data_IF_599034075919
#
_entry.id   IF_599034075919
#
_cell.length_a   1.000
_cell.length_b   1.000
_cell.length_c   1.000
_cell.angle_alpha   90.00
_cell.angle_beta   90.00
_cell.angle_gamma   90.00
#
_symmetry.space_group_name_H-M   'P 1'
#
loop_
_entity.id
_entity.type
_entity.pdbx_description
1 polymer ?
#
# COMPACT_ATOMS: atom_id res chain seq x y z
N UNK A 1 -0.90 -31.04 1.76
CA UNK A 1 -0.99 -29.67 1.24
C UNK A 1 -1.36 -28.50 2.41
N UNK A 2 -0.76 -27.28 2.58
CA UNK A 2 -1.37 -26.72 3.80
C UNK A 2 -2.83 -25.59 3.13
N UNK A 3 -4.14 -25.88 4.09
CA UNK A 3 -5.13 -25.66 3.57
C UNK A 3 -5.01 -24.09 3.24
N UNK A 4 -4.45 -23.75 3.86
CA UNK A 4 -4.07 -21.74 4.18
C UNK A 4 -3.35 -21.06 2.61
N UNK A 5 -2.68 -22.55 1.75
CA UNK A 5 -1.76 -21.56 1.15
C UNK A 5 -2.04 -21.70 -0.30
N UNK A 6 -2.28 -20.76 -1.48
CA UNK A 6 -2.83 -20.82 -2.51
C UNK A 6 -1.86 -20.49 -3.40
N UNK A 7 -1.57 -20.92 -4.68
CA UNK A 7 -0.22 -20.41 -5.80
C UNK A 7 -1.43 -20.02 -6.92
N UNK A 8 -0.94 -19.14 -7.59
CA UNK A 8 -1.43 -17.86 -8.56
C UNK A 8 -0.77 -18.28 -9.64
N UNK A 9 -1.28 -19.02 -11.16
CA UNK A 9 -0.41 -18.89 -11.93
C UNK A 9 -0.62 -17.43 -12.71
N UNK A 10 0.65 -17.66 -13.29
CA UNK A 10 1.44 -15.99 -14.07
C UNK A 10 0.13 -15.96 -15.05
N UNK A 11 -0.52 -17.38 -16.27
CA UNK A 11 -1.21 -17.06 -17.34
C UNK A 11 -2.64 -16.98 -17.01
N UNK A 12 -2.81 -17.07 -15.82
CA UNK A 12 -3.90 -17.74 -15.08
C UNK A 12 -4.57 -16.85 -13.84
N UNK A 13 -5.04 -15.79 -13.78
CA UNK A 13 -5.53 -15.34 -12.38
C UNK A 13 -6.61 -16.14 -11.37
N UNK A 14 -5.82 -15.89 -9.77
CA UNK A 14 -6.39 -16.88 -8.98
C UNK A 14 -7.96 -17.26 -8.76
N UNK A 15 -8.20 -16.14 -9.04
CA UNK A 15 -9.81 -15.29 -8.83
C UNK A 15 -10.06 -14.69 -9.95
N UNK A 16 -10.49 -15.47 -10.86
CA UNK A 16 -10.89 -14.95 -12.31
C UNK A 16 -12.22 -14.27 -12.27
N UNK A 17 -13.20 -14.52 -11.28
CA UNK A 17 -14.35 -13.84 -11.12
C UNK A 17 -14.68 -12.24 -11.03
N UNK A 18 -13.24 -11.74 -9.89
CA UNK A 18 -13.09 -11.01 -9.79
C UNK A 18 -12.96 -9.91 -10.74
N UNK A 19 -12.14 -10.36 -12.02
CA UNK A 19 -11.59 -9.75 -13.10
C UNK A 19 -12.67 -9.54 -13.54
N UNK A 20 -13.76 -10.48 -13.89
CA UNK A 20 -15.03 -10.40 -14.76
C UNK A 20 -16.01 -9.64 -13.96
N UNK A 21 -16.12 -9.14 -12.42
CA UNK A 21 -16.76 -8.28 -11.58
C UNK A 21 -16.23 -6.95 -11.87
N UNK A 22 -15.47 -6.67 -12.43
CA UNK A 22 -14.56 -5.16 -12.52
C UNK A 22 -15.40 -4.00 -13.10
N UNK A 23 -15.80 -2.71 -11.91
CA UNK A 23 -16.72 -1.91 -12.31
C UNK A 23 -17.28 -1.20 -13.96
N UNK A 24 -17.88 -1.31 -15.03
CA UNK A 24 -17.82 -0.85 -16.20
C UNK A 24 -18.08 0.51 -16.13
N UNK A 25 -18.83 1.39 -14.82
CA UNK A 25 -18.67 2.52 -14.76
C UNK A 25 -17.86 3.08 -14.06
N UNK A 26 -17.61 4.17 -14.63
CA UNK A 26 -16.20 4.85 -13.60
C UNK A 26 -16.81 5.97 -12.26
N UNK A 27 -18.01 6.20 -12.65
CA UNK A 27 -19.03 5.90 -11.32
C UNK A 27 -18.91 5.43 -10.13
N UNK A 28 -18.82 3.94 -10.40
CA UNK A 28 -18.97 3.11 -9.59
C UNK A 28 -17.27 2.34 -9.55
N UNK A 29 -16.68 2.57 -9.99
CA UNK A 29 -14.87 2.02 -10.26
C UNK A 29 -14.15 2.73 -8.77
N UNK A 30 -14.71 3.64 -7.58
CA UNK A 30 -14.41 3.97 -6.66
C UNK A 30 -13.33 5.47 -6.74
N UNK A 31 -12.84 6.12 -5.31
CA UNK A 31 -11.91 7.28 -5.22
C UNK A 31 -11.37 6.95 -4.31
N UNK A 32 -10.15 7.28 -4.97
CA UNK A 32 -8.57 6.66 -4.19
C UNK A 32 -7.83 8.39 -4.03
N UNK A 33 -7.67 8.44 -2.42
CA UNK A 33 -6.68 9.60 -2.47
C UNK A 33 -5.25 8.89 -2.17
N UNK A 34 -4.72 9.34 -3.08
CA UNK A 34 -2.99 9.03 -3.46
C UNK A 34 -2.06 10.27 -2.67
N UNK A 35 -1.33 10.13 -1.29
CA UNK A 35 -0.69 10.77 -0.78
C UNK A 35 1.02 10.80 -0.70
N UNK A 36 1.53 11.37 -1.01
CA UNK A 36 3.16 11.19 -1.41
C UNK A 36 3.61 12.40 -1.35
N UNK A 37 4.92 12.40 -1.97
CA UNK A 37 6.10 12.95 -2.34
C UNK A 37 6.62 14.42 -0.83
N UNK A 38 7.93 15.72 -1.33
CA UNK A 38 8.21 16.27 -0.74
C UNK A 38 8.96 17.11 -2.09
N UNK A 39 9.50 18.43 -1.64
CA UNK A 39 10.37 19.28 -2.19
C UNK A 39 11.17 18.77 -3.20
N UNK A 40 12.09 17.74 -2.76
CA UNK A 40 12.86 17.06 -3.94
C UNK A 40 12.55 15.69 -4.88
N UNK A 41 11.55 15.17 -4.62
CA UNK A 41 10.37 14.29 -5.46
C UNK A 41 9.26 13.60 -5.26
N UNK A 42 8.85 13.28 -5.81
CA UNK A 42 6.95 13.12 -6.29
C UNK A 42 7.10 11.94 -7.22
N UNK A 43 8.13 11.44 -7.45
CA UNK A 43 8.18 10.16 -8.47
C UNK A 43 6.79 8.76 -7.92
N UNK A 44 7.01 8.82 -6.46
CA UNK A 44 5.95 7.52 -5.85
C UNK A 44 4.24 8.21 -6.85
N UNK A 45 3.91 9.25 -6.11
CA UNK A 45 2.56 9.29 -6.04
C UNK A 45 2.23 9.78 -7.21
N UNK A 46 3.04 10.28 -8.05
CA UNK A 46 2.62 9.88 -9.77
C UNK A 46 2.70 8.93 -10.54
N UNK A 47 3.43 8.02 -10.06
CA UNK A 47 3.53 6.62 -10.53
C UNK A 47 2.58 6.28 -10.36
N UNK A 48 2.14 6.00 -9.23
CA UNK A 48 1.42 5.61 -7.97
C UNK A 48 -0.36 6.19 -8.41
N UNK A 49 -0.68 7.05 -9.59
CA UNK A 49 -1.69 7.84 -10.09
C UNK A 49 -1.84 7.10 -11.40
N UNK A 50 -0.89 7.52 -12.03
CA UNK A 50 -0.94 6.48 -13.57
C UNK A 50 -1.32 4.99 -13.37
N UNK A 51 -0.49 4.26 -12.39
CA UNK A 51 -1.01 2.54 -12.39
C UNK A 51 -2.19 2.52 -11.72
N UNK A 52 -2.84 3.61 -10.72
CA UNK A 52 -4.52 3.68 -10.25
C UNK A 52 -5.24 3.42 -11.38
N UNK A 53 -5.16 4.53 -12.39
CA UNK A 53 -5.59 4.85 -13.90
C UNK A 53 -5.98 3.37 -14.50
N UNK A 54 -4.46 2.71 -14.91
CA UNK A 54 -4.49 1.66 -15.36
C UNK A 54 -4.94 0.13 -14.75
N UNK A 55 -5.21 0.40 -13.21
CA UNK A 55 -5.66 -0.35 -12.84
C UNK A 55 -7.08 -0.44 -12.76
N UNK A 56 -7.77 0.54 -12.93
CA UNK A 56 -9.27 0.58 -13.36
C UNK A 56 -10.15 1.89 -12.65
N UNK A 57 -9.35 2.49 -11.48
CA UNK A 57 -9.99 3.38 -10.32
C UNK A 57 -10.76 4.56 -11.42
N UNK A 58 -12.18 4.78 -11.08
CA UNK A 58 -12.97 5.76 -11.01
C UNK A 58 -12.60 6.93 -11.41
N UNK A 59 -11.91 8.03 -9.64
CA UNK A 59 -11.83 8.83 -10.40
C UNK A 59 -10.26 8.63 -8.52
N UNK A 60 -9.15 9.55 -8.84
CA UNK A 60 -8.23 10.27 -8.36
C UNK A 60 -7.97 11.19 -7.78
N UNK A 61 -7.37 11.55 -6.95
CA UNK A 61 -6.49 12.62 -6.39
C UNK A 61 -5.41 12.64 -5.86
N UNK A 62 -4.69 13.59 -5.74
CA UNK A 62 -3.10 13.53 -5.32
C UNK A 62 -2.87 14.57 -4.74
N UNK A 63 -2.66 14.15 -3.21
CA UNK A 63 -1.87 15.32 -2.05
C UNK A 63 -0.46 15.44 -2.32
N UNK A 64 -0.27 16.40 -2.07
CA UNK A 64 0.86 16.71 -2.54
C UNK A 64 1.95 17.96 -1.47
N UNK A 65 2.75 18.01 -1.24
CA UNK A 65 3.13 19.12 -0.14
C UNK A 65 3.46 20.53 -0.90
N UNK A 66 3.05 21.58 -0.40
CA UNK A 66 2.67 22.79 -1.27
C UNK A 66 4.31 23.39 -1.72
N UNK A 67 5.32 22.93 -0.95
CA UNK A 67 6.32 23.03 -1.55
C UNK A 67 6.26 22.77 -3.18
N UNK A 68 5.64 21.63 -3.37
CA UNK A 68 5.71 21.56 -4.87
C UNK A 68 5.10 21.88 -5.78
N UNK A 69 3.90 22.99 -5.39
CA UNK A 69 3.27 23.67 -6.67
C UNK A 69 4.09 24.49 -7.24
N UNK A 70 4.94 24.91 -6.95
CA UNK A 70 6.05 26.00 -8.42
C UNK A 70 6.39 24.83 -9.48
N UNK A 71 6.92 23.32 -8.62
CA UNK A 71 7.20 22.82 -9.94
C UNK A 71 5.92 22.18 -10.80
N UNK A 72 4.96 20.98 -10.16
CA UNK A 72 4.14 20.41 -10.72
C UNK A 72 2.41 21.12 -10.84
N UNK A 73 2.33 22.60 -9.72
CA UNK A 73 0.62 22.48 -9.68
C UNK A 73 0.52 22.64 -11.01
N UNK A 74 0.70 23.89 -12.33
CA UNK A 74 0.25 24.14 -13.11
C UNK A 74 0.28 23.07 -14.07
N UNK A 75 0.74 21.17 -14.19
CA UNK A 75 0.91 20.60 -15.33
C UNK A 75 0.08 19.51 -14.54
N UNK A 76 -0.09 19.22 -13.08
CA UNK A 76 -0.62 17.76 -12.89
C UNK A 76 -2.02 18.17 -12.05
N UNK A 77 -2.64 18.30 -13.09
CA UNK A 77 -4.48 18.84 -12.46
C UNK A 77 -5.25 17.69 -11.16
N UNK A 78 -4.44 16.81 -11.28
CA UNK A 78 -4.82 15.91 -10.02
C UNK A 78 -4.19 16.25 -9.03
N UNK A 79 -3.45 16.90 -8.50
CA UNK A 79 -2.69 17.06 -7.66
C UNK A 79 -3.51 18.50 -6.65
N UNK A 80 -3.86 18.09 -5.33
CA UNK A 80 -3.83 18.89 -4.34
C UNK A 80 -2.42 19.75 -3.77
N UNK A 81 -2.97 20.63 -2.65
CA UNK A 81 -1.71 21.03 -2.23
C UNK A 81 -1.74 21.33 -0.72
N UNK A 82 -0.93 20.35 0.16
CA UNK A 82 -1.14 20.72 1.76
C UNK A 82 -0.12 21.27 2.54
N UNK A 83 -0.08 22.04 3.56
CA UNK A 83 1.09 22.83 4.09
C UNK A 83 2.52 21.55 4.22
N UNK A 84 3.53 22.51 3.89
CA UNK A 84 5.14 22.02 3.99
C UNK A 84 5.57 22.33 5.30
N UNK A 85 6.55 21.42 5.76
CA UNK A 85 7.26 21.69 6.71
C UNK A 85 8.59 22.75 5.72
N UNK A 86 9.56 23.17 6.65
CA UNK A 86 10.55 24.28 6.00
C UNK A 86 11.72 22.79 4.91
N UNK A 87 11.98 21.88 5.15
CA UNK A 87 12.66 21.27 4.56
C UNK A 87 11.65 20.53 3.44
N UNK A 88 10.12 20.85 2.89
CA UNK A 88 9.68 20.36 1.89
C UNK A 88 8.75 18.81 2.38
N UNK A 89 8.36 18.64 3.13
CA UNK A 89 7.60 17.58 3.57
C UNK A 89 6.10 17.86 3.93
N UNK A 90 5.24 16.82 4.37
CA UNK A 90 4.09 17.73 4.68
C UNK A 90 4.56 18.28 6.06
N UNK A 91 3.50 19.02 6.45
CA UNK A 91 3.53 19.83 7.59
C UNK A 91 2.49 19.58 8.92
N UNK A 92 2.84 19.14 9.81
CA UNK A 92 1.79 18.71 11.00
C UNK A 92 0.33 19.64 10.54
N UNK A 93 0.57 20.76 10.14
CA UNK A 93 -0.79 21.60 10.01
C UNK A 93 -1.64 21.14 8.86
N UNK A 94 -1.62 20.15 8.13
CA UNK A 94 -1.27 18.75 6.89
C UNK A 94 -2.56 18.43 7.52
N UNK A 95 -2.98 17.75 8.44
CA UNK A 95 -3.70 16.74 9.11
C UNK A 95 -5.50 17.17 8.88
N UNK A 96 -5.95 18.39 9.12
CA UNK A 96 -7.19 18.97 8.74
C UNK A 96 -7.80 18.49 7.27
N UNK A 97 -6.73 18.81 6.37
CA UNK A 97 -7.06 18.93 4.73
C UNK A 97 -6.68 17.46 4.60
N UNK A 98 -5.90 16.67 5.11
CA UNK A 98 -5.39 15.05 5.17
C UNK A 98 -6.53 14.02 5.36
N UNK A 99 -7.13 14.49 6.50
CA UNK A 99 -8.58 13.68 6.69
C UNK A 99 -9.83 14.68 5.88
N UNK A 100 -9.81 15.73 5.29
CA UNK A 100 -10.90 15.81 5.35
C UNK A 100 -11.25 15.41 3.40
N UNK A 101 -9.91 15.21 3.04
CA UNK A 101 -9.52 14.15 1.55
C UNK A 101 -9.63 12.92 1.85
N UNK A 102 -9.44 12.77 3.14
CA UNK A 102 -9.66 11.18 3.17
C UNK A 102 -11.14 10.51 3.14
N UNK A 103 -11.92 11.44 3.97
CA UNK A 103 -13.40 11.40 4.15
C UNK A 103 -14.43 11.32 2.24
N UNK A 104 -13.39 12.23 1.94
CA UNK A 104 -14.25 11.67 0.14
C UNK A 104 -13.33 10.40 -0.55
N UNK A 105 -12.90 10.34 -0.14
CA UNK A 105 -11.93 8.57 -0.85
C UNK A 105 -12.64 7.70 -0.05
N UNK A 106 -13.10 6.24 -1.08
CA UNK A 106 -13.25 5.32 -0.51
C UNK A 106 -12.13 4.41 -0.53
N UNK A 107 -10.79 5.04 -0.72
CA UNK A 107 -9.45 4.17 0.06
C UNK A 107 -8.48 5.10 -0.28
N UNK A 108 -6.82 5.39 0.97
CA UNK A 108 -6.54 5.61 1.05
C UNK A 108 -4.79 4.80 0.34
N UNK A 109 -4.04 5.76 -0.51
CA UNK A 109 -2.88 4.92 -0.39
C UNK A 109 -2.03 5.93 -0.45
N UNK A 110 -0.92 5.63 0.64
CA UNK A 110 0.33 6.22 1.03
C UNK A 110 1.29 5.75 0.38
N UNK A 111 1.86 6.64 -0.74
CA UNK A 111 2.28 6.08 -1.98
C UNK A 111 3.99 6.16 -2.07
N UNK A 112 4.16 6.87 -0.76
CA UNK A 112 5.96 7.36 -0.62
C UNK A 112 6.43 8.61 -1.01
N UNK A 113 7.74 8.22 -0.92
CA UNK A 113 8.20 9.52 -1.14
C UNK A 113 8.15 10.73 0.06
N UNK A 114 7.83 10.45 0.95
CA UNK A 114 7.43 11.40 2.20
C UNK A 114 8.67 12.01 2.85
N UNK A 115 9.17 11.42 3.16
CA UNK A 115 10.87 12.17 3.16
C UNK A 115 11.50 11.76 4.86
N UNK A 116 12.05 11.98 5.10
CA UNK A 116 12.96 11.72 6.42
C UNK A 116 12.36 13.55 7.53
N UNK A 117 11.05 13.26 8.33
CA UNK A 117 10.65 14.44 8.81
C UNK A 117 10.66 14.47 10.15
N UNK A 118 10.98 14.62 11.10
CA UNK A 118 9.73 14.48 12.81
C UNK A 118 8.79 14.22 12.30
N UNK A 119 8.61 16.25 11.89
CA UNK A 119 6.82 16.49 12.25
C UNK A 119 6.27 15.61 10.98
N UNK A 120 6.89 15.17 9.86
CA UNK A 120 6.08 14.37 8.93
C UNK A 120 5.62 13.41 9.69
N UNK A 121 6.45 12.21 10.31
CA UNK A 121 6.23 11.21 11.58
C UNK A 121 4.96 11.56 11.74
N UNK A 122 5.02 12.69 12.99
CA UNK A 122 4.20 13.29 13.88
C UNK A 122 2.65 13.26 12.94
N UNK A 123 2.83 13.86 11.93
CA UNK A 123 1.09 13.99 10.86
C UNK A 123 1.21 12.50 10.49
N UNK A 124 1.74 11.57 9.82
CA UNK A 124 1.28 10.27 9.43
C UNK A 124 1.01 9.63 10.26
N UNK A 125 1.81 9.67 11.86
CA UNK A 125 1.02 8.35 12.97
C UNK A 125 -0.17 9.27 13.73
N UNK A 126 -0.26 10.68 13.41
CA UNK A 126 -2.11 11.32 13.76
C UNK A 126 -3.05 11.05 12.77
N UNK A 127 -2.70 10.86 11.55
CA UNK A 127 -3.57 10.40 10.74
C UNK A 127 -3.86 9.17 10.34
N UNK A 128 -2.99 7.92 10.53
CA UNK A 128 -3.13 6.58 10.83
C UNK A 128 -4.17 6.36 12.07
N UNK A 129 -3.68 7.04 13.52
CA UNK A 129 -4.64 6.98 14.12
C UNK A 129 -6.19 7.49 14.09
N UNK A 130 -6.24 8.62 13.47
CA UNK A 130 -7.45 9.29 13.34
C UNK A 130 -8.35 8.46 12.19
N UNK A 131 -8.01 8.31 10.75
CA UNK A 131 -8.55 8.01 9.75
C UNK A 131 -9.43 7.06 9.77
N UNK A 132 -10.40 6.44 9.71
CA UNK A 132 -10.99 5.32 9.42
C UNK A 132 -10.69 4.64 7.92
N UNK A 133 -11.58 3.30 7.24
CA UNK A 133 -11.19 2.80 6.37
C UNK A 133 -9.91 2.32 5.91
N UNK A 134 -10.17 2.06 4.55
CA UNK A 134 -9.15 1.32 3.79
C UNK A 134 -8.15 2.05 3.86
N UNK A 135 -6.39 1.87 3.93
CA UNK A 135 -5.44 2.10 3.60
C UNK A 135 -4.43 1.57 3.00
N UNK A 136 -3.57 1.72 2.15
CA UNK A 136 -2.54 1.09 1.72
C UNK A 136 -1.20 2.09 1.92
N UNK A 137 -0.26 1.28 2.28
CA UNK A 137 1.47 1.93 2.60
C UNK A 137 2.48 1.29 1.75
N UNK A 138 2.58 2.32 0.94
CA UNK A 138 3.87 1.55 0.23
C UNK A 138 5.42 1.91 0.26
N UNK A 139 6.05 1.66 -0.09
CA UNK A 139 7.62 2.43 -0.39
C UNK A 139 8.06 2.97 1.36
N UNK A 140 8.42 3.80 1.21
CA UNK A 140 8.88 4.78 2.46
C UNK A 140 7.94 4.77 4.09
N UNK A 141 6.55 4.94 2.94
CA UNK A 141 5.12 5.14 4.53
C UNK A 141 5.48 3.66 5.10
N UNK A 142 5.21 2.98 5.21
CA UNK A 142 5.67 1.98 6.16
C UNK A 142 6.40 2.04 6.78
N UNK A 143 8.12 2.77 6.76
CA UNK A 143 9.00 3.15 7.07
C UNK A 143 8.47 3.95 9.24
N UNK A 144 7.22 4.60 8.68
CA UNK A 144 6.81 5.44 10.15
C UNK A 144 6.47 4.79 11.06
N UNK A 145 5.99 3.21 10.68
CA UNK A 145 5.23 1.99 11.48
C UNK A 145 6.22 1.01 12.20
N UNK A 146 7.69 1.68 12.02
CA UNK A 146 8.56 0.48 12.54
C UNK A 146 9.16 0.87 14.04
N UNK A 147 8.94 2.22 14.26
CA UNK A 147 9.68 2.19 15.78
C UNK A 147 7.87 1.78 16.58
N UNK A 148 6.49 1.82 15.85
CA UNK A 148 5.53 1.83 16.43
C UNK A 148 4.43 0.74 16.12
N UNK A 149 5.09 -0.37 15.69
CA UNK A 149 4.16 -1.31 14.78
C UNK A 149 2.81 -1.38 15.00
N UNK A 150 2.30 -1.34 15.85
CA UNK A 150 0.66 -1.52 16.65
C UNK A 150 -0.11 -0.52 15.78
N UNK A 151 0.49 0.67 15.27
CA UNK A 151 -0.06 1.41 14.62
C UNK A 151 -0.41 1.36 12.80
N UNK A 152 -0.07 0.56 12.58
CA UNK A 152 -0.14 -0.03 11.17
C UNK A 152 -0.99 -1.43 11.17
N UNK A 153 0.32 -2.24 12.30
CA UNK A 153 -0.58 -3.52 12.49
C UNK A 153 -1.70 -4.40 12.91
N UNK A 154 -2.13 -3.72 13.96
CA UNK A 154 -3.18 -3.72 14.96
C UNK A 154 -4.62 -2.57 14.31
N UNK A 155 -4.42 -2.16 13.16
CA UNK A 155 -5.37 -1.25 12.76
C UNK A 155 -5.66 -1.77 11.86
N UNK A 156 -7.60 -1.40 11.90
CA UNK A 156 -8.03 -2.86 10.46
C UNK A 156 -7.82 -2.16 9.74
N UNK A 157 -8.46 -2.82 8.13
CA UNK A 157 -8.44 -2.09 6.67
C UNK A 157 -7.05 -1.41 6.24
N UNK A 158 -6.03 -2.16 6.90
CA UNK A 158 -4.57 -1.34 6.40
C UNK A 158 -4.20 -2.85 5.43
N UNK A 159 -3.46 -2.08 4.39
CA UNK A 159 -2.29 -3.04 3.67
C UNK A 159 -1.10 -2.46 3.56
N UNK A 160 -0.07 -3.16 3.47
CA UNK A 160 1.20 -2.99 3.54
C UNK A 160 1.98 -3.70 2.47
N UNK A 161 2.79 -2.51 1.31
CA UNK A 161 3.33 -3.21 0.54
C UNK A 161 4.72 -2.88 1.57
N UNK A 162 5.26 -4.24 1.40
CA UNK A 162 6.54 -4.28 1.96
C UNK A 162 7.90 -4.90 1.49
N UNK A 163 8.98 -4.60 1.93
CA UNK A 163 10.08 -5.70 1.75
C UNK A 163 10.45 -6.55 2.81
N UNK A 164 11.03 -7.65 2.84
CA UNK A 164 11.50 -8.45 3.55
C UNK A 164 12.40 -7.96 4.89
N UNK A 165 13.16 -6.65 4.60
CA UNK A 165 14.07 -6.03 5.33
C UNK A 165 13.18 -5.17 6.35
N UNK A 166 12.04 -4.46 5.71
CA UNK A 166 10.77 -3.68 6.75
C UNK A 166 10.29 -4.63 7.31
N UNK A 167 9.49 -6.22 6.92
CA UNK A 167 8.87 -6.61 7.36
C UNK A 167 9.52 -7.17 8.93
N UNK A 168 11.04 -7.75 8.46
CA UNK A 168 11.47 -7.99 9.56
C UNK A 168 12.12 -7.03 10.83
N UNK A 169 11.87 -5.97 10.45
CA UNK A 169 11.73 -4.80 11.66
C UNK A 169 10.62 -4.86 12.34
N UNK A 170 9.63 -4.35 11.36
CA UNK A 170 8.29 -4.30 11.92
C UNK A 170 7.44 -5.56 13.09
N UNK A 171 8.00 -7.12 12.39
CA UNK A 171 7.83 -8.18 13.68
C UNK A 171 9.05 -8.13 14.39
N UNK A 172 9.75 -7.85 14.55
CA UNK A 172 10.54 -7.71 15.38
C UNK A 172 10.07 -6.76 16.95
N UNK A 173 9.97 -5.87 16.14
CA UNK A 173 9.01 -4.44 17.41
C UNK A 173 7.70 -4.93 18.01
N UNK A 174 7.39 -5.09 17.10
CA UNK A 174 5.77 -6.16 17.29
C UNK A 174 6.19 -7.08 18.36
N UNK A 175 7.44 -8.14 18.61
CA UNK A 175 7.65 -8.85 19.34
C UNK A 175 7.54 -10.14 19.23
N UNK A 176 7.04 -10.68 17.81
CA UNK A 176 6.67 -11.95 16.86
C UNK A 176 8.05 -12.74 16.94
N UNK A 177 7.38 -14.08 17.27
CA UNK A 177 8.36 -15.10 17.78
C UNK A 177 9.57 -15.26 16.53
N UNK A 178 9.06 -16.12 15.48
CA UNK A 178 9.15 -16.38 14.17
C UNK A 178 10.32 -15.37 13.70
N UNK A 179 11.35 -15.07 13.64
CA UNK A 179 11.77 -13.82 12.62
C UNK A 179 11.97 -13.72 11.24
N UNK A 180 11.51 -13.31 10.28
CA UNK A 180 11.50 -13.42 8.97
C UNK A 180 13.25 -13.24 9.02
N UNK A 181 13.82 -13.73 8.00
CA UNK A 181 15.53 -13.51 7.65
C UNK A 181 15.51 -12.91 5.79
N UNK A 182 16.71 -13.15 5.28
CA UNK A 182 16.48 -13.18 3.52
C UNK A 182 17.06 -14.13 2.93
N UNK A 183 17.30 -15.28 3.70
CA UNK A 183 17.78 -16.25 3.03
C UNK A 183 16.84 -17.68 3.86
N UNK A 184 15.47 -17.24 4.66
CA UNK A 184 13.90 -18.09 4.76
C UNK A 184 13.57 -18.55 3.50
N UNK A 185 13.72 -20.12 3.71
CA UNK A 185 13.02 -20.78 2.88
C UNK A 185 11.68 -20.33 2.41
N UNK A 186 11.13 -21.05 1.12
CA UNK A 186 9.68 -20.36 0.61
C UNK A 186 8.65 -21.04 1.72
N UNK A 187 8.80 -22.38 2.18
CA UNK A 187 7.95 -23.04 2.76
C UNK A 187 7.74 -22.42 4.38
N UNK A 188 8.80 -21.69 4.99
CA UNK A 188 9.09 -21.72 6.41
C UNK A 188 8.39 -20.13 6.19
N UNK A 189 8.55 -19.08 4.94
CA UNK A 189 8.13 -17.85 4.55
C UNK A 189 6.42 -17.89 4.49
N UNK A 190 6.23 -18.93 3.90
CA UNK A 190 4.56 -18.83 3.65
C UNK A 190 4.34 -19.35 4.71
N UNK A 191 4.64 -20.20 6.19
CA UNK A 191 3.99 -20.19 7.44
C UNK A 191 3.87 -19.11 8.38
N UNK A 192 5.23 -18.66 8.22
CA UNK A 192 5.71 -17.45 9.06
C UNK A 192 4.81 -16.16 8.46
N UNK A 193 4.39 -16.00 7.52
CA UNK A 193 3.15 -14.53 7.10
C UNK A 193 1.66 -15.85 7.16
N UNK A 194 1.49 -16.53 7.52
CA UNK A 194 0.23 -17.31 7.51
C UNK A 194 -0.11 -16.62 9.22
N UNK A 195 1.06 -17.18 9.97
CA UNK A 195 1.10 -16.88 11.36
C UNK A 195 1.24 -15.61 11.83
N UNK A 196 1.85 -14.75 10.80
CA UNK A 196 1.76 -13.27 11.16
C UNK A 196 0.42 -12.70 10.80
N UNK A 197 -0.70 -12.72 9.95
CA UNK A 197 -1.74 -12.40 9.51
C UNK A 197 -2.79 -12.62 9.98
N UNK A 198 -2.21 -14.19 10.69
CA UNK A 198 -2.96 -14.58 11.65
C UNK A 198 -3.30 -14.06 13.02
N UNK A 199 -2.29 -13.37 13.34
CA UNK A 199 -2.19 -12.33 14.81
C UNK A 199 -2.31 -11.33 14.10
N UNK A 200 -2.22 -10.15 13.38
CA UNK A 200 -2.36 -9.13 13.80
C UNK A 200 -3.40 -9.05 12.17
N UNK A 201 -3.90 -7.69 12.06
CA UNK A 201 -5.81 -8.01 11.42
C UNK A 201 -4.62 -7.10 9.90
N UNK A 202 -3.54 -6.27 9.54
CA UNK A 202 -3.41 -5.57 8.17
C UNK A 202 -2.70 -7.27 7.59
N UNK A 203 -3.14 -6.44 6.09
CA UNK A 203 -2.76 -7.66 4.75
C UNK A 203 -1.04 -7.13 4.99
N UNK A 204 -0.68 -8.25 3.80
CA UNK A 204 0.40 -7.84 3.35
C UNK A 204 0.81 -8.33 2.33
N UNK A 205 1.59 -7.53 1.16
CA UNK A 205 2.05 -7.88 -0.05
C UNK A 205 3.18 -7.47 -0.07
N UNK A 206 3.90 -8.76 -0.06
CA UNK A 206 5.63 -8.16 -0.57
C UNK A 206 6.34 -9.10 -1.32
N UNK A 207 7.27 -8.86 -1.97
CA UNK A 207 8.39 -9.94 -2.37
C UNK A 207 9.66 -10.09 -2.30
N UNK A 208 9.78 -11.18 -2.36
CA UNK A 208 10.83 -12.51 -1.95
C UNK A 208 11.41 -13.36 -3.07
N UNK A 209 12.63 -13.01 -3.31
CA UNK A 209 13.15 -13.63 -4.76
C UNK A 209 12.27 -13.62 -5.95
N UNK A 210 12.04 -14.08 -6.59
CA UNK A 210 11.28 -14.27 -8.02
C UNK A 210 9.45 -14.37 -8.00
N UNK A 211 9.57 -14.56 -6.37
CA UNK A 211 7.61 -14.46 -5.82
C UNK A 211 6.82 -13.19 -5.18
N UNK A 212 5.90 -12.79 -5.49
CA UNK A 212 5.10 -12.35 -4.49
C UNK A 212 4.28 -12.37 -3.64
N UNK A 213 4.01 -12.31 -2.51
CA UNK A 213 3.27 -13.20 -1.58
C UNK A 213 2.40 -12.15 -1.24
N UNK A 214 1.16 -12.69 -1.01
CA UNK A 214 0.22 -12.09 -0.54
C UNK A 214 -0.82 -12.37 0.85
N UNK A 215 -0.93 -12.05 2.02
CA UNK A 215 -1.01 -12.70 3.29
C UNK A 215 -1.91 -11.50 3.49
N UNK A 216 -3.51 -12.52 4.22
CA UNK A 216 -4.33 -11.82 4.75
C UNK A 216 -5.14 -13.09 5.52
N UNK A 217 -5.53 -12.36 6.51
CA UNK A 217 -6.13 -13.09 7.73
C UNK A 217 -5.81 -14.45 7.89
N UNK A 218 -4.30 -14.38 7.85
CA UNK A 218 -3.66 -15.94 7.95
C UNK A 218 -3.68 -17.31 6.00
N UNK A 219 -4.66 -16.55 5.39
CA UNK A 219 -4.28 -16.62 4.13
C UNK A 219 -3.66 -16.45 3.14
N UNK A 220 -2.55 -17.33 2.60
CA UNK A 220 -1.55 -16.96 1.57
C UNK A 220 -1.64 -17.19 0.42
N UNK A 221 -1.26 -16.42 -0.57
CA UNK A 221 -0.73 -16.35 -1.77
C UNK A 221 0.40 -16.12 -2.49
N UNK A 222 0.75 -16.53 -2.90
CA UNK A 222 1.92 -16.55 -4.26
C UNK A 222 1.85 -16.88 -5.66
N UNK A 223 2.74 -15.64 -6.42
CA UNK A 223 2.51 -15.44 -8.07
C UNK A 223 3.16 -15.58 -8.00
N UNK A 224 4.43 -15.74 -9.57
CA UNK A 224 5.70 -15.95 -10.10
C UNK A 224 5.87 -14.73 -10.36
N UNK A 225 6.70 -14.03 -9.76
CA UNK A 225 7.32 -12.45 -10.49
C UNK A 225 8.76 -12.00 -10.54
N UNK A 226 9.17 -12.54 -11.70
CA UNK A 226 10.41 -11.92 -11.87
C UNK A 226 11.53 -11.16 -11.56
N UNK A 227 12.85 -10.99 -11.44
CA UNK A 227 13.50 -10.26 -10.76
C UNK A 227 13.90 -8.77 -11.37
N UNK A 228 13.95 -9.00 -12.38
CA UNK A 228 14.10 -7.94 -13.51
C UNK A 228 13.29 -7.02 -13.68
N UNK A 229 11.71 -7.07 -12.61
CA UNK A 229 11.13 -5.81 -12.80
C UNK A 229 11.81 -5.43 -11.76
N UNK A 230 12.13 -4.07 -11.42
CA UNK A 230 12.86 -3.03 -10.69
C UNK A 230 11.92 -2.12 -9.78
N UNK A 231 10.81 -2.14 -10.52
CA UNK A 231 9.61 -0.89 -9.89
C UNK A 231 8.67 -1.49 -9.54
N UNK A 232 8.62 -2.49 -8.91
CA UNK A 232 6.98 -3.47 -8.76
C UNK A 232 6.49 -2.46 -7.28
N UNK A 233 7.26 -1.85 -6.25
CA UNK A 233 6.23 -1.73 -5.29
C UNK A 233 5.56 -0.49 -5.68
N UNK A 234 5.66 0.61 -6.41
CA UNK A 234 4.63 1.27 -6.57
C UNK A 234 3.14 1.54 -7.33
N UNK A 235 4.10 0.07 -8.79
CA UNK A 235 2.90 -0.38 -9.12
C UNK A 235 2.02 -1.49 -8.51
N UNK A 236 2.82 -2.28 -7.34
CA UNK A 236 1.88 -2.81 -6.66
C UNK A 236 0.48 -2.33 -5.69
N UNK A 237 1.69 -1.29 -5.38
CA UNK A 237 1.17 -0.36 -4.04
C UNK A 237 -0.67 0.32 -5.10
N UNK A 238 -0.50 0.77 -6.26
CA UNK A 238 -1.58 1.33 -6.57
C UNK A 238 -2.63 0.43 -7.25
N UNK A 239 -2.21 -0.87 -7.77
CA UNK A 239 -3.27 -2.06 -8.42
C UNK A 239 -3.79 -2.21 -7.05
N UNK A 240 -2.86 -2.99 -5.92
CA UNK A 240 -3.49 -3.14 -4.73
C UNK A 240 -4.37 -1.88 -4.03
N UNK A 241 -4.06 -0.80 -3.98
CA UNK A 241 -4.92 -0.15 -3.43
C UNK A 241 -6.17 -0.08 -4.12
N UNK A 242 -6.60 0.12 -5.39
CA UNK A 242 -7.88 -0.42 -6.82
C UNK A 242 -8.63 -1.19 -6.27
N UNK A 243 -7.66 -2.13 -6.67
CA UNK A 243 -8.48 -3.54 -6.32
C UNK A 243 -9.35 -4.15 -5.14
N UNK A 244 -8.61 -3.39 -3.91
CA UNK A 244 -9.17 -3.85 -2.74
C UNK A 244 -10.50 -2.84 -2.57
N UNK A 245 -10.19 -1.28 -2.69
CA UNK A 245 -11.05 -0.58 -2.44
C UNK A 245 -12.86 -1.03 -3.25
N UNK A 246 -12.25 -1.51 -4.53
CA UNK A 246 -13.52 -1.81 -5.39
C UNK A 246 -13.70 -3.13 -4.95
N UNK A 247 -13.32 -3.60 -4.03
CA UNK A 247 -13.73 -5.08 -3.29
C UNK A 247 -13.19 -5.30 -1.74
N UNK A 248 -14.05 -4.59 -1.06
CA UNK A 248 -13.53 -4.27 0.24
C UNK A 248 -13.65 -5.27 1.38
N UNK A 249 -14.97 -5.75 1.16
CA UNK A 249 -15.04 -7.78 1.85
C UNK A 249 -14.09 -8.38 1.14
N UNK A 250 -13.76 -8.43 0.14
CA UNK A 250 -12.69 -9.74 -0.04
C UNK A 250 -11.23 -9.48 -0.28
N UNK A 251 -10.62 -8.96 0.47
CA UNK A 251 -9.33 -8.45 0.67
C UNK A 251 -8.33 -9.78 -0.26
N UNK A 252 -8.09 -10.81 0.38
CA UNK A 252 -7.63 -11.95 0.38
C UNK A 252 -7.65 -11.82 -1.47
N UNK A 253 -8.66 -12.50 -1.90
CA UNK A 253 -8.98 -12.44 -3.45
C UNK A 253 -8.50 -10.94 -4.24
N UNK A 254 -8.92 -9.77 -3.25
CA UNK A 254 -8.58 -8.71 -4.44
C UNK A 254 -7.30 -8.31 -4.44
N UNK A 255 -6.28 -8.44 -3.70
CA UNK A 255 -5.23 -8.30 -3.29
C UNK A 255 -4.06 -9.56 -3.96
N UNK A 256 -4.62 -10.27 -4.53
CA UNK A 256 -3.75 -11.63 -5.01
C UNK A 256 -4.09 -11.50 -6.47
N UNK A 257 -5.46 -10.95 -7.05
CA UNK A 257 -5.74 -10.54 -8.17
C UNK A 257 -5.20 -9.22 -8.62
N UNK A 258 -4.82 -8.17 -7.84
CA UNK A 258 -3.89 -6.88 -7.47
C UNK A 258 -2.65 -7.66 -8.06
N UNK A 259 -1.91 -8.74 -7.74
CA UNK A 259 -0.47 -9.34 -7.85
C UNK A 259 -0.65 -9.80 -9.24
N UNK A 260 -1.78 -10.34 -9.98
CA UNK A 260 -1.11 -10.77 -11.36
C UNK A 260 -1.43 -9.61 -12.30
N UNK A 261 -2.03 -8.82 -11.71
CA UNK A 261 -2.47 -7.78 -13.25
C UNK A 261 -1.47 -6.67 -12.97
N UNK A 262 -0.22 -6.85 -12.23
CA UNK A 262 1.23 -5.76 -12.34
C UNK A 262 2.44 -6.96 -13.07
N UNK A 263 2.18 -8.15 -13.25
CA UNK A 263 2.81 -8.76 -13.98
C UNK A 263 3.20 -8.14 -15.15
#
# INVERSE_FOLDING_TARGET
MHEYWQRQDPDKALFTDLIWSRPENRHHAGKLLIVGGNKYGFAAPAEAFSEAEKAGIGTARVLLPDSLYKTVGKAFTAGEFAPSTPSGSFARTALAELLAMAAWSDGVLLAGDLGRNSETAVLIEQFLQKMPGLITLGKDAVDYCLETPAICLDRPETTLIITIAQLQKLAANAKFTPAFTFDMDFLNLVEALHNFTAKHPANLVMRHLDNVFVAVNGQVSTTRYPADQAAWRTKTAAHAATWWLQNPTKPFEALTTATHEVL
#
